data_IF_253728941510
#
_entry.id   IF_253728941510
#
_cell.length_a   1.000
_cell.length_b   1.000
_cell.length_c   1.000
_cell.angle_alpha   90.00
_cell.angle_beta   90.00
_cell.angle_gamma   90.00
#
_symmetry.space_group_name_H-M   'P 1'
#
loop_
_entity.id
_entity.type
_entity.pdbx_description
1 polymer ?
#
# COMPACT_ATOMS: atom_id res chain seq x y z
N UNK A 1 0.29 11.10 -2.76
CA UNK A 1 -0.30 9.46 -2.32
C UNK A 1 -0.52 9.01 -3.26
N UNK A 2 -0.12 7.38 -3.29
CA UNK A 2 0.11 6.76 -4.49
C UNK A 2 -1.75 6.69 -4.80
N UNK A 3 -1.67 5.94 -6.08
CA UNK A 3 -3.22 5.92 -6.01
C UNK A 3 -3.63 4.14 -5.11
N UNK A 4 -5.15 3.86 -5.53
CA UNK A 4 -5.05 2.49 -4.68
C UNK A 4 -6.46 2.03 -4.75
N UNK A 5 -5.95 0.19 -5.56
CA UNK A 5 -7.16 0.03 -6.20
C UNK A 5 -6.85 -1.38 -5.24
N UNK A 6 -7.64 -2.30 -5.91
CA UNK A 6 -8.12 -3.35 -5.88
C UNK A 6 -7.23 -4.65 -6.37
N UNK A 7 -6.21 -5.36 -5.30
CA UNK A 7 -5.36 -6.25 -5.92
C UNK A 7 -6.39 -7.47 -6.65
N UNK A 8 -5.36 -8.38 -6.95
CA UNK A 8 -6.44 -9.88 -7.67
C UNK A 8 -7.02 -10.78 -6.55
N UNK A 9 -6.70 -9.88 -5.52
CA UNK A 9 -7.26 -10.96 -4.21
C UNK A 9 -8.29 -9.95 -3.36
N UNK A 10 -8.97 -8.85 -4.19
CA UNK A 10 -9.65 -8.19 -3.25
C UNK A 10 -9.54 -7.40 -2.21
N UNK A 11 -7.76 -7.45 -2.11
CA UNK A 11 -7.25 -6.28 -0.77
C UNK A 11 -7.36 -5.01 -1.41
N UNK A 12 -7.67 -4.10 -1.00
CA UNK A 12 -7.67 -2.74 -1.21
C UNK A 12 -6.13 -2.16 -1.11
N UNK A 13 -4.97 -1.89 -1.72
CA UNK A 13 -3.84 -1.57 -1.52
C UNK A 13 -3.22 -0.24 -2.23
N UNK A 14 -1.95 0.18 -1.76
CA UNK A 14 -1.74 1.43 -2.82
C UNK A 14 -1.08 0.71 -4.39
N UNK A 15 -1.10 1.22 -5.02
CA UNK A 15 -1.08 0.96 -6.56
C UNK A 15 0.94 0.72 -6.35
N UNK A 16 1.48 -0.23 -6.73
CA UNK A 16 2.85 -0.79 -6.38
C UNK A 16 3.63 0.23 -7.42
N UNK A 17 4.74 0.76 -7.28
CA UNK A 17 5.78 1.74 -7.75
C UNK A 17 6.86 0.09 -8.12
N UNK A 18 6.86 -0.21 -9.75
CA UNK A 18 7.68 -1.63 -9.91
C UNK A 18 8.82 -1.35 -9.48
N UNK A 19 9.49 -0.47 -10.08
CA UNK A 19 10.99 -0.25 -9.60
C UNK A 19 10.96 -0.05 -8.48
N UNK A 20 10.65 0.42 -7.25
CA UNK A 20 10.85 0.63 -5.90
C UNK A 20 10.52 -0.80 -5.88
N UNK A 21 9.59 -1.77 -6.20
CA UNK A 21 9.50 -3.10 -5.19
C UNK A 21 10.38 -4.14 -5.28
N UNK A 22 10.82 -3.57 -7.38
CA UNK A 22 12.32 -4.61 -7.76
C UNK A 22 13.62 -4.45 -6.72
N UNK A 23 13.77 -3.16 -6.50
CA UNK A 23 14.67 -2.29 -5.77
C UNK A 23 14.57 -3.09 -4.02
N UNK A 24 13.73 -3.37 -3.43
CA UNK A 24 13.46 -3.45 -2.08
C UNK A 24 13.84 -5.23 -2.13
N UNK A 25 13.43 -5.96 -3.38
CA UNK A 25 13.01 -7.29 -3.88
C UNK A 25 14.85 -7.44 -3.59
N UNK A 26 15.63 -6.76 -4.65
CA UNK A 26 16.64 -6.92 -4.76
C UNK A 26 17.46 -7.08 -3.63
N UNK A 27 17.27 -5.49 -2.78
CA UNK A 27 17.63 -5.58 -1.36
C UNK A 27 17.81 -5.91 -0.14
N UNK A 28 16.88 -6.48 -0.04
CA UNK A 28 16.32 -8.20 0.85
C UNK A 28 16.92 -8.90 1.06
N UNK A 29 17.28 -10.26 0.15
CA UNK A 29 18.22 -11.39 0.60
C UNK A 29 19.89 -10.93 0.41
N UNK A 30 19.76 -9.58 0.33
CA UNK A 30 21.22 -8.69 0.83
C UNK A 30 21.32 -8.29 2.19
N UNK A 31 20.33 -8.23 3.05
CA UNK A 31 20.25 -7.99 4.49
C UNK A 31 19.89 -6.50 4.77
N UNK A 32 19.14 -6.19 2.89
CA UNK A 32 18.79 -4.65 3.39
C UNK A 32 17.07 -4.65 3.26
N UNK A 33 16.38 -5.34 4.02
CA UNK A 33 14.70 -5.34 3.70
C UNK A 33 14.32 -4.02 4.76
N UNK A 34 12.96 -4.54 5.11
CA UNK A 34 11.77 -3.23 5.65
C UNK A 34 12.29 -3.45 7.04
N UNK A 35 12.84 -4.62 7.55
CA UNK A 35 13.47 -4.11 9.09
C UNK A 35 14.82 -3.29 9.45
N UNK A 36 15.54 -3.72 8.49
CA UNK A 36 16.81 -2.78 8.71
C UNK A 36 16.37 -1.43 7.79
N UNK A 37 15.72 -1.14 7.34
CA UNK A 37 15.78 0.32 6.70
C UNK A 37 14.57 0.55 7.47
N UNK A 38 13.83 0.70 8.59
CA UNK A 38 13.24 0.43 9.87
C UNK A 38 14.27 0.99 11.36
N UNK A 39 15.38 0.74 10.99
CA UNK A 39 17.02 0.62 12.04
C UNK A 39 17.48 2.07 11.49
N UNK A 40 17.27 2.41 10.68
CA UNK A 40 18.56 3.47 9.45
C UNK A 40 17.68 4.84 10.21
N UNK A 41 18.47 5.54 9.56
CA UNK A 41 18.18 7.24 10.02
C UNK A 41 17.01 7.83 8.44
N UNK A 42 15.91 7.23 8.74
CA UNK A 42 14.73 7.76 7.68
C UNK A 42 13.78 8.76 8.24
N UNK A 43 13.60 9.47 7.81
CA UNK A 43 12.21 10.31 8.43
C UNK A 43 10.79 9.68 8.38
N UNK A 44 9.68 10.18 8.86
CA UNK A 44 8.75 9.41 9.28
C UNK A 44 7.96 9.72 7.44
N UNK A 45 7.60 10.48 6.93
CA UNK A 45 7.73 11.12 5.55
C UNK A 45 8.41 10.17 4.35
N UNK A 46 9.15 9.58 4.69
CA UNK A 46 9.97 8.41 3.63
C UNK A 46 9.28 6.84 3.72
N UNK A 47 9.10 6.57 5.26
CA UNK A 47 9.08 5.18 5.46
C UNK A 47 7.28 5.50 4.91
N UNK A 48 6.42 6.74 5.10
CA UNK A 48 5.32 6.92 5.22
C UNK A 48 4.85 6.66 3.26
N UNK A 49 6.06 7.12 2.49
CA UNK A 49 5.75 7.30 1.29
C UNK A 49 6.56 6.05 0.57
N UNK A 50 7.80 4.87 1.02
CA UNK A 50 8.14 3.43 1.00
C UNK A 50 7.15 2.66 1.25
N UNK A 51 6.33 3.12 2.10
CA UNK A 51 4.51 2.08 2.42
C UNK A 51 3.93 1.93 1.01
N UNK A 52 3.91 3.31 1.22
CA UNK A 52 2.73 3.67 0.07
C UNK A 52 3.02 2.81 -1.84
N UNK A 53 4.66 3.02 -1.98
CA UNK A 53 5.53 2.47 -3.23
C UNK A 53 5.41 1.32 -3.23
N UNK A 54 5.90 0.75 -1.96
CA UNK A 54 5.60 -0.70 -2.35
C UNK A 54 4.24 -1.55 -2.42
N UNK A 55 2.97 -1.09 -2.25
CA UNK A 55 1.90 -1.43 -2.50
C UNK A 55 1.70 -2.05 -0.95
N UNK A 56 2.04 -1.36 -0.15
CA UNK A 56 1.19 -2.19 0.94
C UNK A 56 -0.25 -1.83 0.91
N UNK A 57 -1.19 -3.09 2.05
CA UNK A 57 -2.63 -2.57 1.88
C UNK A 57 -3.06 -1.41 2.77
N UNK A 58 -4.04 -0.99 2.47
CA UNK A 58 -4.57 0.34 2.92
C UNK A 58 -5.22 0.08 4.56
N UNK A 59 -5.62 -1.14 4.54
CA UNK A 59 -6.13 -1.79 5.98
C UNK A 59 -4.69 -1.74 6.92
N UNK A 60 -3.59 -2.09 6.49
CA UNK A 60 -2.65 -2.18 7.51
C UNK A 60 -1.22 -0.79 7.51
N UNK A 61 -2.04 -0.29 6.31
CA UNK A 61 -1.03 1.13 6.72
C UNK A 61 -1.47 2.28 7.77
N UNK A 62 -2.64 2.02 8.17
CA UNK A 62 -3.22 2.91 9.10
C UNK A 62 -2.97 2.03 10.66
N UNK A 63 -1.82 1.05 10.63
CA UNK A 63 -1.52 0.56 12.33
C UNK A 63 -0.16 0.68 12.28
N UNK A 64 0.58 1.32 11.51
CA UNK A 64 1.84 2.14 11.11
C UNK A 64 2.36 3.21 12.11
N UNK A 65 3.00 3.61 12.95
CA UNK A 65 3.14 3.87 13.96
C UNK A 65 3.84 5.23 13.39
N UNK A 66 4.83 5.40 12.14
CA UNK A 66 5.17 6.46 10.88
C UNK A 66 3.89 6.95 10.31
N UNK A 67 2.95 6.47 9.95
CA UNK A 67 1.90 7.06 9.25
C UNK A 67 1.24 8.13 10.31
N UNK A 68 1.26 9.20 9.02
CA UNK A 68 0.13 10.69 9.87
C UNK A 68 -1.45 10.40 9.39
N UNK A 69 -1.57 10.92 10.34
CA UNK A 69 -3.31 10.72 10.77
C UNK A 69 -3.87 11.29 9.53
N UNK A 70 -3.88 12.46 9.07
CA UNK A 70 -4.39 12.93 7.32
C UNK A 70 -3.50 12.11 6.32
N UNK A 71 -2.51 11.51 6.40
CA UNK A 71 -2.78 10.56 5.41
C UNK A 71 -3.15 9.44 5.85
N UNK A 72 -3.94 8.39 6.93
CA UNK A 72 -4.63 7.52 6.96
C UNK A 72 -5.93 7.98 6.75
N UNK A 73 -6.60 8.98 7.07
CA UNK A 73 -7.68 9.25 6.65
C UNK A 73 -8.18 9.53 4.88
N UNK A 74 -7.04 10.32 4.41
CA UNK A 74 -7.40 10.30 2.88
C UNK A 74 -6.96 9.03 2.07
N UNK A 75 -6.28 8.02 2.60
CA UNK A 75 -6.06 6.52 2.33
C UNK A 75 -7.66 5.94 2.27
N UNK A 76 -8.17 6.15 3.48
CA UNK A 76 -9.27 5.31 3.94
C UNK A 76 -10.84 5.61 3.49
N UNK A 77 -10.66 7.04 2.99
CA UNK A 77 -11.48 8.06 1.93
C UNK A 77 -11.95 7.04 0.68
N UNK A 78 -10.43 7.26 0.44
CA UNK A 78 -10.10 6.83 -0.71
C UNK A 78 -10.78 4.86 -0.61
N UNK A 79 -10.51 4.25 -0.16
CA UNK A 79 -10.68 2.35 0.14
C UNK A 79 -12.42 2.68 0.22
N UNK A 80 -12.84 3.38 1.08
CA UNK A 80 -14.47 3.29 1.07
C UNK A 80 -14.51 3.76 0.09
N UNK A 81 -14.92 4.88 -0.94
CA UNK A 81 -15.53 5.40 -1.88
C UNK A 81 -15.60 3.96 -2.35
N UNK A 82 -13.94 3.26 -2.81
CA UNK A 82 -14.19 1.83 -4.05
C UNK A 82 -14.53 0.83 -3.40
N UNK A 83 -14.84 0.98 -2.44
CA UNK A 83 -15.89 -0.27 -1.64
C UNK A 83 -17.11 -0.09 -1.66
N UNK A 84 -17.44 1.09 -1.57
CA UNK A 84 -18.80 1.63 -1.92
C UNK A 84 -19.56 0.89 -3.64
N UNK A 85 -18.52 1.61 -4.04
CA UNK A 85 -18.63 1.00 -5.79
C UNK A 85 -18.74 -0.16 -6.28
N UNK A 86 -20.09 -0.69 -6.44
CA UNK A 86 -20.39 -1.94 -6.65
C UNK A 86 -19.76 -1.88 -8.19
N UNK A 87 -18.59 -3.12 -7.86
CA UNK A 87 -17.48 -3.76 -9.11
C UNK A 87 -18.43 -4.06 -10.45
N UNK A 88 -18.29 -3.89 -11.49
CA UNK A 88 -18.87 -3.88 -12.76
C UNK A 88 -18.97 -5.56 -13.32
N UNK A 89 -18.44 -6.49 -12.36
CA UNK A 89 -17.56 -7.56 -12.89
C UNK A 89 -17.88 -8.71 -11.94
N UNK A 90 -19.16 -8.49 -11.62
CA UNK A 90 -19.68 -10.03 -10.40
C UNK A 90 -21.21 -10.61 -10.97
N UNK A 91 -21.72 -10.37 -12.30
CA UNK A 91 -22.64 -10.25 -12.97
C UNK A 91 -22.83 -10.77 -14.18
N UNK A 92 -21.56 -12.06 -14.07
CA UNK A 92 -21.40 -12.65 -15.14
C UNK A 92 -21.83 -14.54 -14.54
N UNK A 93 -23.14 -15.13 -14.05
CA UNK A 93 -23.73 -15.96 -13.77
C UNK A 93 -24.03 -16.40 -15.74
N UNK A 94 -23.21 -17.00 -15.92
CA UNK A 94 -23.87 -17.93 -17.61
C UNK A 94 -24.42 -18.75 -17.22
N UNK A 95 -25.20 -19.14 -17.71
CA UNK A 95 -26.34 -20.23 -17.51
C UNK A 95 -25.80 -21.44 -18.65
#
# INVERSE_FOLDING_TARGET
MQPIEFDRRGTIRFRENKIVRHLLDFAEPRGCGLNELARMDFSQEDRMQLAQLIGYSVSGYGDLSYASRESVETADAIAEALSATPSPAMDAKEV
#
